data_IF_050015465701
#
_entry.id   IF_050015465701
#
_cell.length_a   1.000
_cell.length_b   1.000
_cell.length_c   1.000
_cell.angle_alpha   90.00
_cell.angle_beta   90.00
_cell.angle_gamma   90.00
#
_symmetry.space_group_name_H-M   'P 1'
#
loop_
_entity.id
_entity.type
_entity.pdbx_description
1 polymer ?
#
# COMPACT_ATOMS: atom_id res chain seq x y z
N UNK A 1 -13.78 37.86 -10.89
CA UNK A 1 -13.99 36.71 -11.94
C UNK A 1 -12.65 36.30 -12.91
N UNK A 2 -12.02 34.84 -12.76
CA UNK A 2 -10.62 35.05 -13.53
C UNK A 2 -11.13 34.81 -15.12
N UNK A 3 -10.62 35.32 -16.32
CA UNK A 3 -10.57 35.52 -17.38
C UNK A 3 -11.12 33.67 -18.06
N UNK A 4 -10.12 32.72 -17.45
CA UNK A 4 -10.39 31.34 -17.43
C UNK A 4 -11.11 30.65 -17.61
N UNK A 5 -12.16 30.94 -16.28
CA UNK A 5 -13.09 30.69 -16.08
C UNK A 5 -14.66 30.63 -17.08
N UNK A 6 -14.21 32.03 -17.57
CA UNK A 6 -15.35 32.34 -18.55
C UNK A 6 -14.97 31.47 -20.18
N UNK A 7 -13.87 31.43 -20.26
CA UNK A 7 -13.33 31.03 -21.91
C UNK A 7 -13.63 29.40 -21.58
N UNK A 8 -13.47 28.70 -20.57
CA UNK A 8 -13.65 27.25 -20.49
C UNK A 8 -15.05 27.14 -19.79
N UNK A 9 -15.87 27.56 -19.46
CA UNK A 9 -17.34 27.22 -19.47
C UNK A 9 -17.36 26.62 -17.94
N UNK A 10 -16.25 26.90 -16.96
CA UNK A 10 -16.47 26.41 -15.75
C UNK A 10 -17.27 27.17 -14.99
N UNK A 11 -18.29 26.66 -14.00
CA UNK A 11 -19.43 27.45 -13.38
C UNK A 11 -18.66 26.90 -11.88
N UNK A 12 -18.18 28.08 -11.28
CA UNK A 12 -17.86 28.19 -10.03
C UNK A 12 -19.17 27.27 -9.09
N UNK A 13 -18.41 26.20 -8.96
CA UNK A 13 -19.27 25.41 -7.88
C UNK A 13 -19.19 26.31 -6.27
N UNK A 14 -19.99 26.11 -5.75
CA UNK A 14 -20.51 26.94 -4.25
C UNK A 14 -19.64 26.64 -3.54
N UNK A 15 -18.81 27.29 -2.44
CA UNK A 15 -17.76 27.14 -1.41
C UNK A 15 -18.41 25.42 -0.86
N UNK A 16 -17.00 24.97 -1.44
CA UNK A 16 -16.97 23.54 -0.79
C UNK A 16 -16.68 23.18 0.47
N UNK A 17 -17.82 22.27 0.79
CA UNK A 17 -17.97 22.10 2.29
C UNK A 17 -16.67 21.91 2.90
N UNK A 18 -16.99 22.45 4.46
CA UNK A 18 -15.11 22.16 4.97
C UNK A 18 -14.68 20.76 5.29
N UNK A 19 -13.91 20.11 4.24
CA UNK A 19 -13.36 18.54 4.49
C UNK A 19 -13.18 18.71 5.92
N UNK A 20 -13.73 17.44 6.55
CA UNK A 20 -13.19 17.24 7.75
C UNK A 20 -12.35 16.59 8.09
N UNK A 21 -11.54 16.00 7.33
CA UNK A 21 -10.31 15.25 6.70
C UNK A 21 -9.51 15.62 6.14
N UNK A 22 -7.74 16.07 6.71
CA UNK A 22 -6.82 16.43 5.77
C UNK A 22 -6.32 15.40 4.79
N UNK A 23 -6.15 15.93 3.55
CA UNK A 23 -5.65 15.49 2.20
C UNK A 23 -4.48 14.51 2.47
N UNK A 24 -4.48 13.25 2.07
CA UNK A 24 -3.53 12.60 2.18
C UNK A 24 -2.23 12.50 0.91
N UNK A 25 -2.29 13.67 0.32
CA UNK A 25 -1.88 13.46 -1.08
C UNK A 25 -0.11 13.57 -0.75
N UNK A 26 0.49 14.64 0.08
CA UNK A 26 1.63 14.73 0.84
C UNK A 26 2.21 13.60 0.79
N UNK A 27 1.60 12.70 2.09
CA UNK A 27 1.53 11.40 2.34
C UNK A 27 2.09 10.01 1.39
N UNK A 28 1.08 9.87 0.08
CA UNK A 28 0.70 9.46 -1.00
C UNK A 28 2.35 9.91 -1.93
N UNK A 29 2.89 10.85 -1.68
CA UNK A 29 4.00 11.46 -2.55
C UNK A 29 5.02 10.83 -2.05
N UNK A 30 5.08 10.91 -0.39
CA UNK A 30 6.29 10.77 0.39
C UNK A 30 6.41 9.24 -0.06
N UNK A 31 5.18 8.45 -0.02
CA UNK A 31 5.13 6.88 -0.22
C UNK A 31 6.00 6.06 -1.22
N UNK A 32 5.36 7.09 -2.30
CA UNK A 32 5.87 7.19 -4.11
C UNK A 32 6.98 6.87 -3.95
N UNK A 33 8.00 8.09 -3.13
CA UNK A 33 9.75 8.00 -3.34
C UNK A 33 10.25 6.74 -2.51
N UNK A 34 9.67 6.32 -1.31
CA UNK A 34 9.64 5.25 -0.76
C UNK A 34 9.90 3.62 -0.94
N UNK A 35 8.43 3.69 -1.70
CA UNK A 35 8.22 1.99 -2.80
C UNK A 35 9.65 2.56 -3.55
N UNK A 36 10.20 1.06 -2.89
CA UNK A 36 11.35 0.71 -4.31
C UNK A 36 11.00 -0.67 -5.25
N UNK A 37 11.51 -0.67 -6.16
CA UNK A 37 11.67 -1.45 -7.68
C UNK A 37 10.54 -2.53 -7.80
N UNK A 38 9.72 -2.96 -6.80
CA UNK A 38 9.03 -4.30 -6.92
C UNK A 38 7.75 -3.21 -6.53
N UNK A 39 7.42 -2.02 -6.85
CA UNK A 39 6.61 -0.90 -6.79
C UNK A 39 5.58 -1.54 -7.48
N UNK A 40 4.18 -2.52 -6.68
CA UNK A 40 2.62 -2.80 -7.06
C UNK A 40 1.96 -1.20 -7.48
N UNK A 41 2.50 -0.30 -7.49
CA UNK A 41 1.72 0.54 -8.21
C UNK A 41 1.78 1.06 -9.01
N UNK A 42 3.49 1.12 -9.84
CA UNK A 42 3.76 1.63 -11.37
C UNK A 42 5.08 0.51 -11.88
N UNK A 43 4.37 -0.72 -12.82
CA UNK A 43 5.57 -1.47 -13.42
C UNK A 43 6.45 -0.76 -13.96
N UNK A 44 6.34 0.79 -14.09
CA UNK A 44 7.15 1.26 -15.18
C UNK A 44 8.46 2.27 -14.59
N UNK A 45 7.95 2.51 -13.05
CA UNK A 45 9.12 3.08 -12.17
C UNK A 45 10.07 1.51 -11.95
N UNK A 46 10.80 1.47 -12.69
CA UNK A 46 11.87 0.90 -12.20
C UNK A 46 13.43 1.96 -11.90
N UNK A 47 13.19 1.52 -10.48
CA UNK A 47 14.85 1.91 -9.71
C UNK A 47 16.00 1.77 -10.13
N UNK A 48 16.77 2.53 -10.79
CA UNK A 48 18.19 2.02 -11.50
C UNK A 48 18.90 1.12 -10.56
N UNK A 49 19.08 0.74 -8.90
CA UNK A 49 19.64 0.09 -8.45
C UNK A 49 18.02 -1.02 -7.53
N UNK A 50 18.68 -2.47 -8.08
CA UNK A 50 17.28 -3.55 -7.64
C UNK A 50 17.28 -3.85 -6.19
N UNK A 51 18.57 -3.70 -5.73
CA UNK A 51 18.66 -3.78 -4.02
C UNK A 51 18.58 -2.70 -3.30
N UNK A 52 18.22 -1.17 -3.84
CA UNK A 52 18.04 0.14 -3.36
C UNK A 52 16.83 0.11 -2.56
N UNK A 53 16.81 0.49 -0.82
CA UNK A 53 16.04 0.31 0.30
C UNK A 53 15.86 1.84 0.47
N UNK A 54 14.73 2.18 0.98
CA UNK A 54 14.57 3.83 1.02
C UNK A 54 15.25 4.07 2.56
N UNK A 55 15.68 5.44 2.52
CA UNK A 55 16.40 5.80 3.63
C UNK A 55 15.52 5.37 4.94
N UNK A 56 16.09 5.65 6.19
CA UNK A 56 15.61 5.21 7.18
C UNK A 56 14.35 6.75 7.71
N UNK A 57 15.63 7.73 6.97
CA UNK A 57 14.41 9.27 7.40
C UNK A 57 13.31 9.63 5.98
N UNK A 58 13.66 9.08 5.19
CA UNK A 58 12.53 9.00 4.40
C UNK A 58 11.10 8.05 4.77
N UNK A 59 11.05 6.72 5.87
CA UNK A 59 10.17 5.59 5.77
C UNK A 59 9.69 6.71 7.49
N UNK A 60 10.64 7.56 8.16
CA UNK A 60 9.80 8.23 9.20
C UNK A 60 9.14 9.25 8.83
N UNK A 61 9.58 9.99 7.82
CA UNK A 61 8.64 11.30 6.93
C UNK A 61 6.84 10.49 6.74
N UNK A 62 6.94 9.32 5.84
CA UNK A 62 5.72 8.72 6.02
C UNK A 62 5.13 8.51 7.21
N UNK A 63 5.60 7.69 8.05
CA UNK A 63 4.91 7.52 8.97
C UNK A 63 4.07 8.65 10.02
N UNK A 64 5.14 9.90 9.70
CA UNK A 64 4.77 11.18 10.73
C UNK A 64 3.32 11.95 9.75
N UNK A 65 3.46 11.78 8.49
CA UNK A 65 2.48 12.32 7.52
C UNK A 65 1.30 11.47 8.01
N UNK A 66 1.39 10.05 8.44
CA UNK A 66 0.09 9.18 8.80
C UNK A 66 -0.28 9.32 10.44
N UNK A 67 0.54 9.69 11.38
CA UNK A 67 0.98 9.90 12.63
C UNK A 67 -0.13 11.40 12.61
N UNK A 68 0.27 12.48 11.70
CA UNK A 68 -0.88 13.85 11.50
C UNK A 68 -2.20 13.64 11.56
N UNK A 69 -2.25 12.92 10.63
CA UNK A 69 -3.96 12.73 10.28
C UNK A 69 -4.45 11.52 11.11
N UNK A 70 -4.06 11.03 12.10
CA UNK A 70 -4.45 10.40 13.26
C UNK A 70 -4.81 11.38 14.77
N UNK A 71 -3.75 12.33 14.76
CA UNK A 71 -3.97 13.37 15.60
C UNK A 71 -5.34 14.42 15.08
N UNK A 72 -4.83 14.79 13.81
CA UNK A 72 -6.75 15.29 13.47
C UNK A 72 -7.56 14.82 13.90
N UNK A 73 -7.64 13.53 13.85
CA UNK A 73 -9.02 13.05 13.61
C UNK A 73 -9.60 12.83 14.95
N UNK A 74 -8.41 12.67 15.91
CA UNK A 74 -8.37 12.44 17.41
C UNK A 74 -8.59 13.61 17.78
N UNK A 75 -8.64 14.77 17.56
CA UNK A 75 -9.08 16.30 17.69
C UNK A 75 -10.27 16.36 17.37
N UNK A 76 -10.93 15.70 16.11
CA UNK A 76 -12.16 15.91 15.57
C UNK A 76 -13.38 15.31 16.07
N UNK A 77 -13.29 14.28 16.58
CA UNK A 77 -13.75 13.32 17.45
C UNK A 77 -14.51 13.59 18.14
N UNK A 78 -14.46 15.09 18.90
CA UNK A 78 -15.32 15.84 19.91
C UNK A 78 -15.30 15.66 21.14
N UNK A 79 -15.44 15.95 21.61
CA UNK A 79 -15.15 16.55 23.40
C UNK A 79 -16.32 15.40 24.40
N UNK A 80 -16.91 14.49 23.68
CA UNK A 80 -17.45 13.44 24.39
C UNK A 80 -16.51 11.81 24.32
N UNK A 81 -15.90 12.34 25.58
CA UNK A 81 -15.91 10.63 26.37
C UNK A 81 -15.43 9.78 26.20
N UNK A 82 -15.08 9.57 24.46
CA UNK A 82 -15.29 8.10 23.83
C UNK A 82 -13.56 8.13 23.26
N UNK A 83 -12.99 7.88 24.20
CA UNK A 83 -11.49 7.83 23.83
C UNK A 83 -11.86 6.55 22.67
N UNK A 84 -11.29 6.73 21.60
CA UNK A 84 -11.44 5.85 20.70
C UNK A 84 -9.81 4.91 21.10
N UNK A 85 -9.99 3.72 21.43
CA UNK A 85 -9.48 2.64 22.05
C UNK A 85 -7.79 2.45 20.53
N UNK A 86 -8.73 2.56 19.38
CA UNK A 86 -8.41 1.68 18.14
C UNK A 86 -7.30 2.91 17.65
N UNK A 87 -7.53 4.49 17.90
CA UNK A 87 -7.08 5.55 17.58
C UNK A 87 -5.73 5.61 17.84
N UNK A 88 -5.79 5.34 19.66
CA UNK A 88 -4.13 5.81 20.50
C UNK A 88 -3.81 4.71 20.06
N UNK A 89 -4.17 3.28 20.00
CA UNK A 89 -3.21 2.01 19.95
C UNK A 89 -2.47 2.28 18.11
N UNK A 90 -3.13 3.33 17.34
CA UNK A 90 -2.46 2.94 15.88
C UNK A 90 -0.99 4.79 15.87
N UNK A 91 -2.16 5.52 16.57
CA UNK A 91 -0.70 6.60 17.09
C UNK A 91 -0.06 6.08 17.58
N UNK A 92 0.32 4.99 18.86
CA UNK A 92 1.38 4.36 19.71
C UNK A 92 2.40 4.01 18.21
N UNK A 93 1.70 2.77 17.88
CA UNK A 93 2.26 2.16 16.46
C UNK A 93 2.50 2.75 15.93
N UNK A 94 2.56 3.83 15.38
CA UNK A 94 3.28 4.60 14.36
C UNK A 94 4.32 5.80 14.83
N UNK A 95 4.64 6.24 15.88
CA UNK A 95 5.32 6.60 16.56
C UNK A 95 6.65 5.46 16.97
N UNK A 96 6.28 4.47 17.08
CA UNK A 96 7.24 3.41 17.38
C UNK A 96 7.88 2.97 15.72
N UNK A 97 7.13 3.66 14.89
CA UNK A 97 7.46 3.18 13.51
C UNK A 97 8.66 4.38 13.30
N UNK A 98 8.28 5.79 13.74
CA UNK A 98 9.42 6.67 13.57
C UNK A 98 10.11 6.69 14.07
N UNK A 99 10.59 6.10 15.46
CA UNK A 99 11.99 5.97 16.50
C UNK A 99 12.51 4.95 15.41
N UNK A 100 11.59 3.74 15.27
CA UNK A 100 12.62 2.32 14.73
C UNK A 100 11.99 2.26 13.36
N UNK A 101 11.92 2.81 12.17
CA UNK A 101 12.06 2.63 11.04
C UNK A 101 11.96 1.37 10.17
N UNK A 102 10.95 0.77 9.65
CA UNK A 102 11.45 -0.48 9.71
C UNK A 102 12.40 -0.14 8.13
N UNK A 103 12.98 -1.07 7.68
CA UNK A 103 13.76 -1.38 6.41
C UNK A 103 13.15 -1.06 5.38
N UNK A 104 11.72 -1.64 5.33
CA UNK A 104 10.85 -1.70 3.88
C UNK A 104 9.47 -1.75 4.35
N UNK A 105 8.56 -1.25 3.36
CA UNK A 105 7.54 -1.03 3.70
C UNK A 105 6.19 -2.26 3.19
N UNK A 106 5.85 -3.02 3.85
CA UNK A 106 5.20 -4.01 3.40
C UNK A 106 3.64 -3.64 3.03
N UNK A 107 3.22 -2.42 2.35
CA UNK A 107 2.19 -2.05 1.84
C UNK A 107 1.79 -2.77 0.94
N UNK A 108 0.17 -2.77 0.90
CA UNK A 108 -0.86 -3.11 0.21
C UNK A 108 -0.57 -2.10 -1.35
N UNK A 109 -0.64 -2.49 -2.58
CA UNK A 109 -0.75 -1.61 -3.65
C UNK A 109 -2.02 -0.67 -3.86
N UNK A 110 -1.67 0.37 -4.75
CA UNK A 110 -3.06 0.79 -5.01
C UNK A 110 -4.06 0.00 -5.49
N UNK A 111 -3.78 -0.65 -6.42
CA UNK A 111 -4.64 -1.70 -7.63
C UNK A 111 -5.72 -2.34 -6.28
N UNK A 112 -4.90 -2.97 -5.01
CA UNK A 112 -5.64 -3.82 -4.31
C UNK A 112 -6.68 -3.03 -3.49
N UNK A 113 -6.17 -1.95 -3.10
CA UNK A 113 -7.31 -0.91 -2.43
C UNK A 113 -8.68 -0.40 -3.51
N UNK A 114 -7.98 -0.04 -4.91
CA UNK A 114 -8.85 -0.24 -5.62
C UNK A 114 -10.00 -1.11 -5.80
N UNK A 115 -9.30 -2.10 -5.83
CA UNK A 115 -10.61 -3.66 -5.41
C UNK A 115 -10.87 -4.54 -4.83
N UNK A 116 -10.43 -3.94 -3.83
CA UNK A 116 -11.09 -4.38 -2.01
C UNK A 116 -12.56 -4.21 -2.69
N UNK A 117 -13.19 -5.30 -1.39
CA UNK A 117 -14.88 -5.43 -1.58
C UNK A 117 -15.30 -3.82 -0.91
N UNK A 118 -16.11 -3.62 -1.33
CA UNK A 118 -17.18 -2.34 -1.37
C UNK A 118 -18.56 -2.69 -0.38
N UNK A 119 -18.72 -1.94 0.83
CA UNK A 119 -20.66 -2.51 1.32
C UNK A 119 -21.21 -1.09 0.46
N UNK A 120 -22.18 -1.97 0.05
CA UNK A 120 -22.71 -0.74 -0.29
C UNK A 120 -23.72 -0.14 0.11
N UNK A 121 -24.01 1.37 0.99
CA UNK A 121 -24.56 2.32 1.62
C UNK A 121 -26.05 1.55 2.29
N UNK A 122 -26.94 0.96 1.21
CA UNK A 122 -28.19 0.14 1.55
C UNK A 122 -27.86 -0.87 2.44
N UNK A 123 -27.13 -1.76 2.78
CA UNK A 123 -26.50 -2.56 3.35
C UNK A 123 -25.84 -2.15 5.24
N UNK A 124 -25.90 -1.24 5.04
CA UNK A 124 -25.07 -0.63 6.34
C UNK A 124 -26.10 0.03 6.98
N UNK A 125 -26.01 -0.09 8.36
CA UNK A 125 -26.91 0.32 9.15
C UNK A 125 -26.82 2.38 9.66
N UNK A 126 -27.34 2.44 10.39
CA UNK A 126 -27.35 4.07 10.87
C UNK A 126 -26.69 4.02 12.51
N UNK A 127 -26.29 2.85 12.96
CA UNK A 127 -25.39 2.89 14.34
C UNK A 127 -24.04 2.22 13.73
N UNK A 128 -23.93 2.02 12.57
CA UNK A 128 -22.66 1.64 12.41
C UNK A 128 -21.56 2.63 12.17
N UNK A 129 -20.13 2.57 12.69
CA UNK A 129 -18.98 3.74 12.82
C UNK A 129 -18.01 3.21 12.13
N UNK A 130 -16.84 4.02 11.89
CA UNK A 130 -15.93 3.70 11.57
C UNK A 130 -14.82 3.48 12.75
N UNK A 131 -14.28 2.44 12.89
CA UNK A 131 -12.96 2.42 13.83
C UNK A 131 -11.97 3.20 14.06
N UNK A 132 -11.91 3.82 13.14
CA UNK A 132 -10.96 4.86 12.86
C UNK A 132 -11.19 5.91 13.55
N UNK A 133 -12.11 6.88 12.48
CA UNK A 133 -12.46 8.01 13.05
C UNK A 133 -13.24 8.32 13.82
N UNK A 134 -14.12 7.18 13.91
CA UNK A 134 -15.54 7.19 15.48
C UNK A 134 -16.61 7.85 14.73
N UNK A 135 -16.44 8.30 13.32
CA UNK A 135 -18.02 8.69 12.77
C UNK A 135 -18.99 7.63 12.25
N UNK A 136 -20.05 8.00 11.79
CA UNK A 136 -20.97 6.76 11.61
C UNK A 136 -20.62 6.99 10.29
N UNK A 137 -20.94 5.83 9.21
CA UNK A 137 -20.42 5.66 7.93
C UNK A 137 -21.68 6.49 7.21
N UNK A 138 -23.06 5.98 7.46
CA UNK A 138 -24.10 6.78 6.88
C UNK A 138 -24.25 8.62 6.95
N UNK A 139 -23.41 9.31 8.09
CA UNK A 139 -23.46 10.58 8.05
C UNK A 139 -22.68 11.70 7.03
N UNK A 140 -22.21 10.64 5.86
CA UNK A 140 -21.37 11.19 5.12
C UNK A 140 -22.43 10.80 3.84
N UNK A 141 -22.52 11.83 2.99
CA UNK A 141 -23.62 10.99 1.57
C UNK A 141 -22.26 10.32 0.41
N UNK A 142 -21.17 10.51 0.94
CA UNK A 142 -20.51 9.74 -0.13
C UNK A 142 -19.30 8.47 0.12
N UNK A 143 -20.31 7.92 1.32
CA UNK A 143 -18.91 7.32 2.27
C UNK A 143 -18.60 5.88 1.38
N UNK A 144 -17.38 5.95 1.39
CA UNK A 144 -16.69 4.94 1.06
C UNK A 144 -16.42 3.78 1.85
N UNK A 145 -17.32 2.86 2.34
CA UNK A 145 -16.67 1.46 3.39
C UNK A 145 -16.29 0.58 2.58
N UNK A 146 -15.36 0.23 3.06
CA UNK A 146 -14.55 -1.53 2.51
C UNK A 146 -14.82 -2.66 3.41
N UNK A 147 -14.66 -3.36 3.20
CA UNK A 147 -14.47 -4.84 4.23
C UNK A 147 -13.18 -5.02 4.14
N UNK A 148 -12.53 -5.50 5.05
CA UNK A 148 -10.94 -6.19 4.75
C UNK A 148 -11.71 -8.11 4.72
N UNK A 149 -10.71 -8.88 3.78
CA UNK A 149 -10.98 -10.19 3.88
C UNK A 149 -10.56 -10.86 5.15
N UNK A 150 -10.03 -10.38 6.20
CA UNK A 150 -9.57 -10.88 7.04
C UNK A 150 -10.46 -11.10 8.54
N UNK A 151 -11.78 -10.80 7.79
CA UNK A 151 -13.23 -10.81 8.99
C UNK A 151 -14.55 -9.73 8.19
N UNK A 152 -15.66 -10.72 8.36
CA UNK A 152 -16.53 -9.88 8.19
C UNK A 152 -17.16 -8.53 8.82
N UNK A 153 -16.55 -8.31 10.01
CA UNK A 153 -16.76 -6.94 10.98
C UNK A 153 -15.85 -6.07 10.72
N UNK A 154 -14.61 -6.50 9.93
CA UNK A 154 -13.88 -5.17 9.71
C UNK A 154 -13.74 -4.40 8.63
N UNK A 155 -14.64 -3.58 8.69
CA UNK A 155 -15.30 -2.48 7.85
C UNK A 155 -14.62 -1.19 8.17
N UNK A 156 -13.71 -0.77 7.46
CA UNK A 156 -13.63 1.07 7.39
C UNK A 156 -14.27 1.71 6.71
N UNK A 157 -13.93 2.92 6.86
CA UNK A 157 -14.29 4.27 5.27
C UNK A 157 -12.59 3.94 4.78
N UNK A 158 -12.58 3.74 3.41
CA UNK A 158 -11.55 3.89 2.44
C UNK A 158 -10.28 4.67 2.85
N UNK A 159 -11.08 6.04 2.92
CA UNK A 159 -9.85 7.32 3.44
C UNK A 159 -9.42 6.92 5.08
N UNK A 160 -9.75 7.08 5.43
CA UNK A 160 -9.28 6.20 7.09
C UNK A 160 -7.93 4.97 7.03
N UNK A 161 -8.57 4.10 6.45
CA UNK A 161 -8.00 2.92 6.44
C UNK A 161 -7.08 2.47 5.23
N UNK A 162 -7.18 3.37 4.08
CA UNK A 162 -6.49 3.69 2.91
C UNK A 162 -5.13 3.51 2.93
N UNK A 163 -4.68 4.84 4.04
CA UNK A 163 -2.99 5.41 4.44
C UNK A 163 -2.46 4.15 5.34
N UNK A 164 -2.77 3.63 6.48
CA UNK A 164 -2.20 2.69 6.79
C UNK A 164 -2.23 1.11 5.66
N UNK A 165 -2.96 0.60 5.51
CA UNK A 165 -2.60 -0.23 4.29
C UNK A 165 -1.76 0.10 3.45
N UNK A 166 -1.90 0.85 2.69
CA UNK A 166 -0.43 1.16 1.84
C UNK A 166 0.72 1.03 2.25
N UNK A 167 0.86 1.52 3.51
CA UNK A 167 2.45 1.74 4.37
C UNK A 167 2.48 -0.01 5.12
N UNK A 168 1.94 -0.55 6.05
CA UNK A 168 1.96 -1.31 7.00
C UNK A 168 1.17 -2.75 6.28
N UNK A 169 0.63 -2.41 5.50
CA UNK A 169 -0.20 -3.70 4.27
C UNK A 169 -1.02 -4.88 5.48
N UNK A 170 -1.68 -4.08 6.40
CA UNK A 170 -2.30 -5.06 7.60
C UNK A 170 -3.14 -4.44 8.53
N UNK A 171 -4.75 -5.45 8.68
CA UNK A 171 -5.72 -5.09 8.90
C UNK A 171 -5.44 -3.99 10.61
N UNK A 172 -6.07 -3.02 10.44
CA UNK A 172 -5.72 -2.08 11.83
C UNK A 172 -6.09 -2.70 13.80
N UNK A 173 -7.21 -3.39 12.71
CA UNK A 173 -7.71 -4.20 14.19
C UNK A 173 -7.26 -5.55 14.56
N UNK A 174 -6.88 -6.57 13.67
CA UNK A 174 -6.08 -7.76 13.91
C UNK A 174 -4.87 -7.93 13.50
N UNK A 175 -4.01 -6.88 13.20
CA UNK A 175 -3.09 -6.56 12.40
C UNK A 175 -2.07 -7.92 11.77
N UNK A 176 -3.69 -9.09 11.19
CA UNK A 176 -3.36 -9.66 10.00
C UNK A 176 -2.96 -9.41 8.53
N UNK A 177 -2.12 -9.76 7.89
CA UNK A 177 -1.95 -9.03 6.72
C UNK A 177 -3.03 -9.11 5.46
N UNK A 178 -3.26 -8.47 4.74
CA UNK A 178 -3.93 -8.25 3.93
C UNK A 178 -3.04 -8.05 2.30
N UNK A 179 -4.29 -8.73 1.43
CA UNK A 179 -3.81 -8.34 -0.52
C UNK A 179 -2.60 -8.65 -0.32
N UNK A 180 -1.73 -7.68 -0.86
CA UNK A 180 -0.26 -7.65 -1.53
C UNK A 180 0.91 -7.98 -0.24
N UNK A 181 0.36 -7.30 1.05
CA UNK A 181 1.02 -7.73 2.45
C UNK A 181 1.11 -9.36 2.37
N UNK A 182 -0.22 -9.83 2.43
CA UNK A 182 0.30 -11.59 2.70
C UNK A 182 1.01 -11.81 1.84
N UNK A 183 0.95 -11.75 0.50
CA UNK A 183 2.09 -12.46 -0.46
C UNK A 183 3.45 -12.31 -0.03
N UNK A 184 3.57 -11.06 -0.06
CA UNK A 184 5.06 -10.66 0.44
C UNK A 184 5.58 -11.43 1.70
N UNK A 185 4.43 -10.99 2.88
CA UNK A 185 5.07 -11.94 4.18
C UNK A 185 5.04 -13.03 3.66
N UNK A 186 4.41 -13.82 3.33
CA UNK A 186 4.53 -15.68 2.72
C UNK A 186 5.75 -15.51 2.09
N UNK A 187 6.29 -14.76 0.64
CA UNK A 187 7.45 -14.85 0.10
C UNK A 187 8.81 -14.63 1.34
N UNK A 188 8.59 -13.79 2.04
CA UNK A 188 9.93 -13.82 3.00
C UNK A 188 9.66 -14.94 4.21
N UNK A 189 8.80 -15.26 4.59
CA UNK A 189 8.27 -16.86 5.63
C UNK A 189 9.47 -18.13 4.41
N UNK A 190 9.12 -17.63 3.37
CA UNK A 190 9.74 -19.10 2.60
C UNK A 190 10.86 -18.79 2.47
N UNK A 191 11.77 -17.63 1.94
CA UNK A 191 12.80 -17.08 2.07
C UNK A 191 13.35 -17.31 3.35
N UNK A 192 13.36 -17.02 4.57
CA UNK A 192 13.64 -17.43 5.80
C UNK A 192 13.55 -19.05 5.96
N UNK A 193 12.87 -20.08 6.01
CA UNK A 193 12.99 -21.11 5.87
C UNK A 193 13.40 -21.20 4.98
N UNK A 194 13.97 -21.53 4.07
CA UNK A 194 15.05 -21.63 3.00
C UNK A 194 16.57 -21.11 3.60
N UNK A 195 16.77 -20.20 4.09
CA UNK A 195 17.80 -19.44 4.71
C UNK A 195 18.19 -19.97 5.88
N UNK A 196 17.15 -20.91 6.66
CA UNK A 196 17.30 -21.47 7.73
C UNK A 196 18.26 -23.00 7.42
N UNK A 197 17.07 -23.27 6.59
CA UNK A 197 17.35 -24.71 6.04
C UNK A 197 18.87 -24.37 5.42
N UNK A 198 19.42 -24.00 4.81
CA UNK A 198 20.31 -23.82 4.26
C UNK A 198 22.04 -23.76 5.51
N UNK A 199 21.47 -22.78 6.43
CA UNK A 199 22.32 -22.75 7.59
C UNK A 199 22.64 -24.08 8.85
N UNK A 200 21.75 -25.13 8.45
CA UNK A 200 21.67 -26.58 9.05
C UNK A 200 22.08 -27.54 8.09
N UNK A 201 22.94 -26.96 7.09
CA UNK A 201 23.38 -28.08 5.99
C UNK A 201 24.97 -28.19 6.56
N UNK A 202 25.75 -29.18 6.43
CA UNK A 202 27.25 -29.54 6.36
C UNK A 202 27.70 -29.04 5.20
N UNK A 203 28.93 -28.50 5.52
CA UNK A 203 29.74 -27.57 4.15
C UNK A 203 29.16 -28.43 2.93
N UNK A 204 29.78 -29.66 2.69
CA UNK A 204 29.27 -30.44 1.19
C UNK A 204 28.09 -29.84 1.33
N UNK A 205 27.22 -30.24 1.90
CA UNK A 205 25.43 -30.23 1.30
C UNK A 205 24.98 -28.55 1.31
N UNK A 206 25.88 -27.52 1.56
CA UNK A 206 25.78 -26.35 1.68
C UNK A 206 26.32 -25.66 -0.03
N UNK A 207 27.72 -26.20 0.14
CA UNK A 207 28.29 -26.53 -1.53
C UNK A 207 27.19 -26.78 -2.64
N UNK A 208 26.73 -27.84 -2.43
CA UNK A 208 25.69 -28.79 -3.62
C UNK A 208 24.48 -27.49 -3.67
N UNK A 209 23.74 -27.24 -2.36
CA UNK A 209 22.37 -26.02 -2.78
C UNK A 209 23.02 -24.96 -3.68
N UNK A 210 24.33 -24.28 -2.92
CA UNK A 210 24.92 -23.07 -4.09
C UNK A 210 24.91 -23.29 -5.55
N UNK A 211 25.32 -24.46 -5.84
CA UNK A 211 25.77 -25.45 -7.12
C UNK A 211 24.22 -25.23 -7.78
N UNK A 212 23.56 -25.38 -6.98
CA UNK A 212 21.95 -25.56 -7.56
C UNK A 212 21.64 -24.78 -7.74
N UNK A 213 21.45 -23.67 -6.71
CA UNK A 213 20.59 -22.28 -6.95
C UNK A 213 21.19 -21.53 -7.86
N UNK A 214 22.66 -21.10 -8.53
CA UNK A 214 23.07 -20.82 -9.13
C UNK A 214 22.93 -21.52 -10.87
N UNK A 215 22.88 -22.59 -11.33
CA UNK A 215 22.42 -23.19 -11.89
C UNK A 215 20.54 -22.96 -12.17
N UNK A 216 19.87 -23.10 -11.69
CA UNK A 216 18.27 -22.42 -11.77
C UNK A 216 19.01 -20.78 -12.19
N UNK A 217 19.49 -20.44 -11.50
CA UNK A 217 19.45 -18.91 -11.84
C UNK A 217 19.93 -18.54 -13.68
N UNK A 218 21.17 -19.46 -14.20
CA UNK A 218 21.45 -19.34 -15.19
C UNK A 218 20.54 -20.05 -16.23
N UNK A 219 19.61 -20.85 -16.04
CA UNK A 219 18.54 -21.32 -16.77
C UNK A 219 17.40 -20.37 -16.88
N UNK A 220 17.22 -19.37 -16.09
CA UNK A 220 16.43 -18.39 -16.38
C UNK A 220 16.70 -17.51 -16.68
N UNK A 221 17.69 -17.08 -16.61
CA UNK A 221 18.39 -16.05 -17.70
C UNK A 221 18.64 -16.43 -19.18
N UNK A 222 18.59 -17.68 -19.28
CA UNK A 222 18.49 -18.13 -21.22
C UNK A 222 17.18 -18.30 -21.29
N UNK A 223 16.20 -18.52 -20.52
CA UNK A 223 14.98 -18.43 -21.12
C UNK A 223 14.49 -16.90 -21.34
N UNK A 224 14.54 -16.07 -20.36
CA UNK A 224 14.72 -14.77 -20.56
C UNK A 224 15.33 -13.92 -21.66
N UNK A 225 16.52 -14.42 -22.19
CA UNK A 225 17.24 -14.29 -23.17
C UNK A 225 16.42 -14.61 -24.57
N UNK A 226 15.89 -15.95 -24.49
CA UNK A 226 15.83 -16.62 -25.61
C UNK A 226 14.37 -15.29 -25.75
N UNK A 227 13.65 -15.35 -24.73
CA UNK A 227 12.26 -14.98 -24.88
C UNK A 227 12.05 -13.38 -25.46
N UNK A 228 13.53 -12.48 -25.50
CA UNK A 228 13.51 -11.34 -25.74
C UNK A 228 14.12 -11.25 -27.03
N UNK A 229 14.75 -12.75 -27.59
CA UNK A 229 15.46 -12.90 -28.78
C UNK A 229 13.87 -13.11 -29.53
N UNK A 230 13.02 -13.81 -29.49
CA UNK A 230 12.04 -14.60 -30.15
C UNK A 230 10.81 -12.83 -29.87
N UNK A 231 10.73 -12.12 -29.04
CA UNK A 231 9.91 -10.56 -29.00
C UNK A 231 10.86 -9.80 -29.95
N UNK A 232 12.35 -9.78 -30.21
CA UNK A 232 12.73 -8.80 -31.07
C UNK A 232 12.54 -9.04 -32.34
N UNK A 233 12.43 -10.93 -33.22
CA UNK A 233 12.25 -11.23 -34.01
C UNK A 233 10.84 -11.10 -34.48
N UNK A 234 9.69 -11.16 -34.34
CA UNK A 234 8.74 -10.69 -33.90
C UNK A 234 7.99 -9.67 -34.92
N UNK A 235 9.04 -8.45 -33.91
CA UNK A 235 8.90 -6.49 -34.11
C UNK A 235 9.17 -6.59 -35.54
N UNK A 236 10.61 -7.08 -35.69
CA UNK A 236 11.35 -7.29 -37.33
C UNK A 236 10.37 -7.62 -38.62
N UNK A 237 9.45 -8.04 -38.17
CA UNK A 237 8.44 -8.65 -39.20
C UNK A 237 7.37 -7.75 -40.03
N UNK A 238 6.66 -6.97 -39.51
CA UNK A 238 5.47 -6.30 -39.44
C UNK A 238 5.97 -4.99 -40.16
N UNK A 239 7.21 -4.35 -40.41
CA UNK A 239 7.44 -2.97 -41.48
C UNK A 239 7.79 -2.84 -43.04
N UNK A 240 6.87 -4.31 -43.62
CA UNK A 240 7.23 -4.25 -44.85
C UNK A 240 5.79 -4.66 -45.94
N UNK A 241 4.61 -4.05 -45.42
CA UNK A 241 3.54 -4.72 -46.64
C UNK A 241 3.04 -3.32 -47.07
N UNK A 242 3.38 -2.32 -47.58
CA UNK A 242 2.02 -1.53 -47.93
C UNK A 242 2.99 -0.97 -49.86
N UNK A 243 2.56 -1.44 -50.57
CA UNK A 243 3.21 -1.04 -51.80
C UNK A 243 1.98 -0.53 -52.67
#
# INVERSE_FOLDING_TARGET
MNPYEIEHGIKDEGPARPRRRPSMSSFFNQLSQIETSDSTTDPTRQHNNPHAVPTPVDVSAAYRLLQDQYLTLRSDSGGSSSANPLLDVLIESTQSQIEYPPTQTNGCSQTYLDTVDRVPRKSLKPDETCPICGEKFLSDEYCLVIVLPCHPTHKFDLECVGPWLRINGTCPLDRKAVGDGEKMKKSREREMEAAVAVLDLDEDAAEEYDRRRLQRQVEREKELQQKKEAEDYESDGDDGMYA
#
